data_IF_657123416666
#
_entry.id   IF_657123416666
#
_cell.length_a   1.000
_cell.length_b   1.000
_cell.length_c   1.000
_cell.angle_alpha   90.00
_cell.angle_beta   90.00
_cell.angle_gamma   90.00
#
_symmetry.space_group_name_H-M   'P 1'
#
loop_
_entity.id
_entity.type
_entity.pdbx_description
1 polymer ?
#
# COMPACT_ATOMS: atom_id res chain seq x y z
N UNK A 1 -2.16 13.17 -5.13
CA UNK A 1 -3.16 14.27 -4.81
C UNK A 1 -2.70 14.77 -3.51
N UNK A 2 -3.47 16.15 -2.85
CA UNK A 2 -2.91 16.72 -1.54
C UNK A 2 -4.18 15.85 -0.20
N UNK A 3 -4.00 15.76 0.56
CA UNK A 3 -5.00 15.78 1.53
C UNK A 3 -6.08 16.47 1.82
N UNK A 4 -6.24 17.78 1.50
CA UNK A 4 -7.61 18.52 0.97
C UNK A 4 -8.43 18.11 0.03
N UNK A 5 -7.74 17.81 -1.13
CA UNK A 5 -8.11 17.76 -2.40
C UNK A 5 -8.72 15.68 -2.16
N UNK A 6 -8.55 15.19 -1.85
CA UNK A 6 -9.09 13.55 -1.36
C UNK A 6 -10.00 13.88 -0.61
N UNK A 7 -10.26 14.55 0.43
CA UNK A 7 -10.92 15.11 1.51
C UNK A 7 -12.32 15.40 1.14
N UNK A 8 -12.51 16.51 -0.24
CA UNK A 8 -13.32 17.12 -0.87
C UNK A 8 -14.01 15.82 -1.54
N UNK A 9 -13.22 15.21 -2.18
CA UNK A 9 -13.69 14.12 -3.25
C UNK A 9 -14.29 13.21 -2.53
N UNK A 10 -13.79 12.12 -1.39
CA UNK A 10 -14.73 11.54 -0.67
C UNK A 10 -15.76 11.92 0.71
N UNK A 11 -15.78 13.23 0.70
CA UNK A 11 -17.25 14.18 1.35
C UNK A 11 -18.60 14.02 -0.08
N UNK A 12 -17.77 14.07 -1.04
CA UNK A 12 -19.01 14.25 -1.96
C UNK A 12 -19.57 13.14 -2.42
N UNK A 13 -19.27 11.68 -2.23
CA UNK A 13 -19.23 10.62 -2.52
C UNK A 13 -20.20 9.53 -0.56
N UNK A 14 -20.82 10.52 -0.27
CA UNK A 14 -21.57 9.69 1.19
C UNK A 14 -21.59 8.42 1.12
N UNK A 15 -22.55 7.67 0.30
CA UNK A 15 -22.81 6.20 0.15
C UNK A 15 -21.24 5.20 -0.49
N UNK A 16 -20.17 6.23 -0.60
CA UNK A 16 -18.83 5.21 -1.11
C UNK A 16 -18.30 4.31 0.26
N UNK A 17 -17.95 3.18 -0.26
CA UNK A 17 -17.61 1.97 0.69
C UNK A 17 -16.28 1.21 0.67
N UNK A 18 -16.13 1.60 -0.37
CA UNK A 18 -14.75 1.07 -0.98
C UNK A 18 -13.97 2.01 -1.56
N UNK A 19 -12.79 2.23 -1.21
CA UNK A 19 -11.64 2.72 -2.21
C UNK A 19 -10.24 2.17 -2.66
N UNK A 20 -9.61 2.02 -3.68
CA UNK A 20 -8.48 1.67 -4.14
C UNK A 20 -7.51 2.85 -4.62
N UNK A 21 -6.67 3.01 -3.60
CA UNK A 21 -5.28 4.27 -4.01
C UNK A 21 -4.21 3.52 -4.95
N UNK A 22 -4.12 3.50 -6.13
CA UNK A 22 -3.75 3.08 -7.09
C UNK A 22 -3.72 4.33 -8.71
N UNK A 23 -3.01 3.40 -9.57
CA UNK A 23 -2.60 4.29 -11.11
C UNK A 23 -0.83 4.88 -10.90
N UNK A 24 -1.21 5.62 -11.41
CA UNK A 24 0.25 6.24 -11.77
C UNK A 24 1.48 6.47 -10.20
N UNK A 25 2.55 6.36 -10.35
CA UNK A 25 3.60 6.19 -9.56
C UNK A 25 3.26 5.25 -8.45
N UNK A 26 4.06 5.34 -7.41
CA UNK A 26 3.96 4.55 -6.44
C UNK A 26 3.24 4.95 -4.83
N UNK A 27 1.91 4.85 -4.22
CA UNK A 27 1.35 5.59 -3.22
C UNK A 27 1.79 6.03 -2.23
N UNK A 28 2.89 4.73 -1.50
CA UNK A 28 3.61 5.28 -0.70
C UNK A 28 4.46 6.28 -0.78
N UNK A 29 5.19 6.88 -2.21
CA UNK A 29 5.76 7.93 -1.64
C UNK A 29 5.18 9.33 -2.26
N UNK A 30 3.47 8.70 -1.92
CA UNK A 30 2.78 10.45 -1.04
C UNK A 30 2.73 10.80 0.19
N UNK A 31 3.36 11.77 0.70
CA UNK A 31 3.78 12.09 2.24
C UNK A 31 2.42 12.02 3.25
N UNK A 32 0.62 12.22 2.33
CA UNK A 32 -0.18 11.91 3.18
C UNK A 32 -1.13 10.59 2.90
N UNK A 33 -0.03 10.02 2.68
CA UNK A 33 -1.08 8.51 2.09
C UNK A 33 -1.81 8.05 3.45
N UNK A 34 -1.18 7.91 4.54
CA UNK A 34 -1.33 7.29 5.70
C UNK A 34 -2.88 8.60 6.39
N UNK A 35 -2.42 9.38 6.41
CA UNK A 35 -3.36 10.19 6.54
C UNK A 35 -4.95 9.80 5.50
N UNK A 36 -4.69 10.41 4.51
CA UNK A 36 -6.09 9.43 3.60
C UNK A 36 -6.36 8.04 3.76
N UNK A 37 -5.69 7.05 4.23
CA UNK A 37 -6.07 5.88 4.68
C UNK A 37 -7.38 6.24 6.08
N UNK A 38 -6.27 6.73 7.24
CA UNK A 38 -7.23 7.08 8.13
C UNK A 38 -8.28 7.85 8.45
N UNK A 39 -8.46 8.50 7.48
CA UNK A 39 -9.67 9.62 7.35
C UNK A 39 -10.81 8.79 6.57
N UNK A 40 -10.18 7.96 5.24
CA UNK A 40 -11.45 6.86 4.68
C UNK A 40 -11.78 5.81 5.57
N UNK A 41 -10.97 5.57 6.88
CA UNK A 41 -11.45 4.34 7.93
C UNK A 41 -12.26 5.35 8.73
N UNK A 42 -12.00 6.35 9.38
CA UNK A 42 -12.88 7.43 10.38
C UNK A 42 -14.68 7.22 9.43
N UNK A 43 -14.46 6.93 8.28
CA UNK A 43 -15.57 6.99 7.57
C UNK A 43 -16.59 5.89 7.15
N UNK A 44 -16.12 4.65 7.98
CA UNK A 44 -15.96 2.95 7.48
C UNK A 44 -16.01 2.58 6.06
N UNK A 45 -15.15 3.45 5.28
CA UNK A 45 -14.50 2.98 4.13
C UNK A 45 -13.50 1.94 4.09
N UNK A 46 -13.47 0.72 3.27
CA UNK A 46 -12.53 -0.24 2.98
C UNK A 46 -11.10 0.41 2.21
N UNK A 47 -10.55 0.38 2.40
CA UNK A 47 -8.90 0.86 1.74
C UNK A 47 -7.97 0.03 1.10
N UNK A 48 -7.80 -0.14 -0.20
CA UNK A 48 -6.97 -0.89 -1.00
C UNK A 48 -5.86 -0.27 -1.44
N UNK A 49 -4.67 -0.71 -1.32
CA UNK A 49 -3.85 -0.17 -2.42
C UNK A 49 -3.29 -1.38 -3.42
N UNK A 50 -2.56 -0.73 -4.23
CA UNK A 50 -2.07 -1.27 -5.22
C UNK A 50 -0.48 -0.84 -5.07
N UNK A 51 0.31 -1.49 -4.88
CA UNK A 51 1.87 -0.99 -4.80
C UNK A 51 3.09 -1.70 -5.87
N UNK A 52 3.54 -0.91 -6.39
CA UNK A 52 5.07 -1.47 -6.96
C UNK A 52 5.71 -2.49 -5.88
N UNK A 53 6.08 -1.46 -4.20
CA UNK A 53 6.60 -1.67 -3.70
C UNK A 53 7.95 -2.13 -3.39
N UNK A 54 8.61 -1.01 -4.21
CA UNK A 54 10.24 -0.70 -4.41
C UNK A 54 10.44 0.08 -3.75
N UNK A 55 10.74 0.17 -2.67
CA UNK A 55 10.82 1.50 -1.92
C UNK A 55 11.95 0.87 -0.59
N UNK A 56 12.44 1.84 -0.45
CA UNK A 56 13.47 1.66 0.64
C UNK A 56 13.45 2.65 1.67
N UNK A 57 12.73 1.73 2.96
CA UNK A 57 12.14 2.06 4.07
C UNK A 57 12.50 1.79 5.23
N UNK A 58 12.34 1.63 6.40
CA UNK A 58 13.08 0.84 8.14
C UNK A 58 11.82 0.35 8.40
N UNK A 59 11.51 -0.21 9.41
CA UNK A 59 10.58 -1.24 10.30
C UNK A 59 9.79 0.02 10.80
N UNK A 60 10.13 1.35 10.97
CA UNK A 60 9.00 2.22 11.64
C UNK A 60 7.92 2.27 10.26
N UNK A 61 8.56 2.68 8.95
CA UNK A 61 7.61 2.58 7.50
C UNK A 61 6.70 1.77 7.53
N UNK A 62 7.04 0.26 7.56
CA UNK A 62 6.53 -0.81 7.32
C UNK A 62 5.02 -0.64 8.94
N UNK A 63 5.61 -0.90 10.05
CA UNK A 63 4.88 -0.74 10.88
C UNK A 63 3.75 0.70 10.72
N UNK A 64 4.15 1.51 10.13
CA UNK A 64 2.62 2.94 9.74
C UNK A 64 1.56 2.28 8.50
N UNK A 65 2.40 1.30 8.13
CA UNK A 65 1.39 0.45 7.07
C UNK A 65 0.62 -0.24 7.81
N UNK A 66 0.60 -1.42 8.96
CA UNK A 66 0.09 -1.80 9.44
C UNK A 66 -0.67 -1.48 10.52
N UNK A 67 -0.41 -0.68 11.23
CA UNK A 67 -1.39 0.44 11.41
C UNK A 67 -2.00 1.29 11.76
N UNK A 68 -1.96 1.93 9.94
CA UNK A 68 -3.16 2.95 9.34
C UNK A 68 -4.39 2.69 9.18
N UNK A 69 -4.47 1.19 9.25
CA UNK A 69 -6.08 0.64 9.21
C UNK A 69 -6.38 0.03 7.76
N UNK A 70 -5.38 0.53 6.73
CA UNK A 70 -5.39 -0.21 5.17
C UNK A 70 -5.87 -1.49 5.36
N UNK A 71 -6.85 -1.93 4.65
CA UNK A 71 -7.76 -3.44 4.36
C UNK A 71 -6.78 -4.16 4.16
N UNK A 72 -6.39 -3.93 2.61
CA UNK A 72 -5.27 -4.64 1.41
C UNK A 72 -4.25 -3.52 0.71
N UNK A 73 -3.59 -5.05 0.64
CA UNK A 73 -2.35 -4.30 0.23
C UNK A 73 -2.16 -5.20 -0.64
N UNK A 74 -2.14 -5.16 -2.45
CA UNK A 74 -2.11 -5.68 -3.68
C UNK A 74 -0.54 -4.98 -3.80
N UNK A 75 0.58 -5.96 -4.34
CA UNK A 75 1.67 -6.11 -4.69
C UNK A 75 2.04 -6.55 -6.14
N UNK A 76 2.41 -5.47 -6.94
CA UNK A 76 2.07 -5.65 -8.11
C UNK A 76 3.86 -6.27 -8.77
N UNK A 77 3.95 -7.64 -8.39
CA UNK A 77 5.29 -8.05 -8.96
C UNK A 77 5.03 -9.06 -10.15
N UNK A 78 5.25 -8.17 -11.08
CA UNK A 78 5.40 -9.16 -12.14
C UNK A 78 6.51 -9.43 -13.01
N UNK A 79 7.34 -10.83 -12.19
CA UNK A 79 7.54 -11.31 -12.38
C UNK A 79 8.07 -12.81 -11.20
N UNK A 80 8.73 -13.65 -11.46
CA UNK A 80 9.47 -14.57 -10.74
C UNK A 80 10.86 -14.12 -10.27
N UNK A 81 11.65 -13.61 -11.28
CA UNK A 81 13.33 -13.41 -10.98
C UNK A 81 13.49 -12.40 -11.66
N UNK A 82 14.52 -11.02 -11.06
CA UNK A 82 15.00 -10.12 -11.53
C UNK A 82 14.64 -9.89 -12.87
N UNK A 83 15.25 -10.90 -13.65
CA UNK A 83 15.41 -11.22 -15.17
C UNK A 83 13.95 -10.65 -16.07
N UNK A 84 13.23 -11.92 -15.31
CA UNK A 84 11.33 -11.47 -16.23
C UNK A 84 10.78 -10.24 -15.44
N UNK A 85 11.21 -9.74 -14.44
CA UNK A 85 10.58 -8.38 -13.77
C UNK A 85 10.69 -7.52 -13.71
N UNK A 86 12.62 -7.09 -14.47
CA UNK A 86 12.67 -6.17 -15.48
C UNK A 86 12.02 -5.75 -16.79
N UNK A 87 11.64 -6.56 -17.23
CA UNK A 87 10.67 -7.07 -18.80
C UNK A 87 9.68 -6.13 -18.66
N UNK A 88 8.83 -5.88 -17.39
CA UNK A 88 7.47 -4.93 -17.46
C UNK A 88 8.18 -3.81 -16.27
N UNK A 89 8.68 -4.07 -15.92
CA UNK A 89 9.39 -3.15 -14.47
C UNK A 89 10.78 -2.85 -14.15
N UNK A 90 10.82 -1.58 -15.71
CA UNK A 90 12.33 -1.02 -15.72
C UNK A 90 13.16 0.10 -14.65
N UNK A 91 13.70 -0.95 -14.18
CA UNK A 91 14.46 0.07 -13.21
C UNK A 91 13.74 -0.61 -12.07
N UNK A 92 13.19 -1.41 -11.58
CA UNK A 92 12.61 -2.06 -10.53
C UNK A 92 13.48 -3.03 -9.91
N UNK A 93 13.67 -3.22 -8.50
CA UNK A 93 14.21 -4.00 -7.53
C UNK A 93 13.68 -5.17 -7.16
N UNK A 94 13.58 -6.71 -7.75
CA UNK A 94 12.90 -7.71 -7.49
C UNK A 94 13.45 -8.31 -6.17
N UNK A 95 14.93 -8.25 -5.81
CA UNK A 95 15.02 -8.48 -4.00
C UNK A 95 14.50 -7.60 -3.03
N UNK A 96 14.57 -6.65 -3.26
CA UNK A 96 13.82 -5.14 -2.76
C UNK A 96 12.54 -5.73 -2.41
N UNK A 97 11.91 -5.55 -3.55
CA UNK A 97 9.96 -6.13 -2.87
C UNK A 97 9.97 -6.92 -2.68
N UNK A 98 10.73 -8.48 -2.31
CA UNK A 98 10.86 -9.31 -1.49
C UNK A 98 10.97 -9.23 -0.68
N UNK A 99 12.33 -8.57 -0.20
CA UNK A 99 12.60 -7.98 1.29
C UNK A 99 11.69 -7.41 1.84
N UNK A 100 10.86 -6.72 1.06
CA UNK A 100 10.17 -5.31 2.18
C UNK A 100 8.83 -6.57 2.58
N UNK A 101 8.43 -7.64 1.49
CA UNK A 101 7.42 -8.18 1.66
C UNK A 101 7.69 -9.01 2.84
N UNK A 102 8.76 -9.34 3.18
CA UNK A 102 9.34 -10.39 4.34
C UNK A 102 9.30 -9.79 5.39
N UNK A 103 9.57 -8.63 5.52
CA UNK A 103 9.60 -7.77 6.55
C UNK A 103 8.17 -7.71 7.11
N UNK A 104 7.15 -7.01 6.18
CA UNK A 104 6.06 -6.46 6.52
C UNK A 104 5.46 -7.77 6.90
N UNK A 105 5.51 -9.09 6.69
CA UNK A 105 4.83 -10.65 7.06
C UNK A 105 5.58 -10.72 8.55
N UNK A 106 6.52 -10.63 8.66
CA UNK A 106 7.23 -10.99 9.66
C UNK A 106 6.66 -10.21 10.90
N UNK A 107 6.71 -8.55 10.66
CA UNK A 107 6.10 -7.67 11.94
C UNK A 107 4.97 -7.61 11.94
N UNK A 108 3.95 -8.58 10.72
CA UNK A 108 2.76 -8.47 11.35
C UNK A 108 2.31 -9.95 11.99
N UNK A 109 3.20 -11.08 11.65
CA UNK A 109 3.35 -12.21 12.52
C UNK A 109 3.24 -11.97 13.78
N UNK A 110 4.52 -11.39 13.84
CA UNK A 110 5.32 -10.81 15.58
C UNK A 110 4.02 -9.86 16.55
N UNK A 111 3.05 -9.64 15.41
CA UNK A 111 2.43 -8.47 16.39
C UNK A 111 0.70 -9.29 16.27
N UNK A 112 0.77 -10.39 15.52
CA UNK A 112 -0.72 -10.93 15.49
C UNK A 112 -1.84 -9.96 14.71
N UNK A 113 -1.24 -9.61 14.26
CA UNK A 113 -2.25 -8.58 13.09
C UNK A 113 -3.19 -9.28 12.38
N UNK A 114 -3.88 -8.90 12.12
CA UNK A 114 -4.87 -9.44 11.24
C UNK A 114 -4.48 -8.61 9.45
N UNK A 115 -4.41 -7.27 9.59
CA UNK A 115 -4.42 -6.48 8.34
C UNK A 115 -3.08 -6.09 8.46
N UNK A 116 -2.81 -5.78 6.69
CA UNK A 116 -3.78 -5.56 6.12
C UNK A 116 -3.51 -7.06 5.36
N UNK A 117 -4.91 -7.67 4.03
CA UNK A 117 -4.90 -8.55 3.26
C UNK A 117 -3.62 -8.93 2.56
N UNK A 118 -3.09 -9.14 2.32
CA UNK A 118 -1.43 -8.98 1.66
C UNK A 118 -1.77 -10.16 0.28
N UNK A 119 -1.86 -9.29 -0.86
CA UNK A 119 -2.30 -9.81 -2.26
C UNK A 119 -1.59 -9.90 -3.17
N UNK A 120 -0.81 -10.77 -3.94
CA UNK A 120 0.20 -11.02 -4.91
C UNK A 120 -0.82 -10.42 -6.39
N UNK A 121 -0.54 -9.84 -7.27
CA UNK A 121 -0.91 -9.50 -9.18
C UNK A 121 -0.04 -9.71 -9.63
#
# INVERSE_FOLDING_TARGET
MSFDTFKIVLDKIPSLQHICLFNWGEPFLNPSIFEMIRYAKEKNIRVMIHSNFSIKKNDDFFLRILKSGLDSLVISLDGASQESYSKYRIGGDFYLVLSNIRTLVNLKKERRLQNPNMIWK
#
